data_IF_570695190641
#
_entry.id   IF_570695190641
#
_cell.length_a   1.000
_cell.length_b   1.000
_cell.length_c   1.000
_cell.angle_alpha   90.00
_cell.angle_beta   90.00
_cell.angle_gamma   90.00
#
_symmetry.space_group_name_H-M   'P 1'
#
loop_
_entity.id
_entity.type
_entity.pdbx_description
1 polymer ?
#
# COMPACT_ATOMS: atom_id res chain seq x y z
N UNK A 1 15.64 4.56 26.71
CA UNK A 1 16.09 3.11 26.23
C UNK A 1 17.10 3.59 24.89
N UNK A 2 18.12 2.68 25.04
CA UNK A 2 18.72 2.65 23.94
C UNK A 2 17.73 2.52 22.63
N UNK A 3 18.65 3.01 21.03
CA UNK A 3 18.27 2.68 20.13
C UNK A 3 18.69 1.38 19.64
N UNK A 4 17.42 1.12 18.98
CA UNK A 4 17.75 -0.40 18.99
C UNK A 4 17.64 -0.41 17.40
N UNK A 5 18.03 -0.36 16.36
CA UNK A 5 18.07 -0.70 14.84
C UNK A 5 17.22 -2.12 14.57
N UNK A 6 16.10 -1.75 14.20
CA UNK A 6 15.32 -3.10 13.46
C UNK A 6 15.47 -3.67 12.72
N UNK A 7 15.32 -5.30 12.52
CA UNK A 7 16.00 -5.67 11.78
C UNK A 7 14.76 -6.42 10.19
N UNK A 8 15.56 -6.05 9.43
CA UNK A 8 14.25 -6.52 7.96
C UNK A 8 14.14 -7.61 7.73
N UNK A 9 14.12 -8.75 8.83
CA UNK A 9 13.91 -10.17 8.10
C UNK A 9 12.93 -10.83 7.21
N UNK A 10 12.78 -11.44 7.04
CA UNK A 10 11.67 -12.46 6.37
C UNK A 10 10.31 -12.23 7.61
N UNK A 11 10.77 -12.38 8.58
CA UNK A 11 9.64 -12.24 9.77
C UNK A 11 9.18 -10.97 10.28
N UNK A 12 10.06 -10.43 10.34
CA UNK A 12 9.41 -8.84 10.71
C UNK A 12 8.95 -8.15 9.03
N UNK A 13 9.17 -8.46 8.29
CA UNK A 13 8.57 -8.08 6.81
C UNK A 13 7.16 -8.74 6.71
N UNK A 14 7.18 -9.65 7.04
CA UNK A 14 5.67 -10.40 7.11
C UNK A 14 4.60 -9.51 8.20
N UNK A 15 5.33 -9.58 8.73
CA UNK A 15 4.73 -9.09 10.63
C UNK A 15 4.22 -7.84 9.89
N UNK A 16 4.87 -6.71 9.02
CA UNK A 16 4.50 -5.15 8.92
C UNK A 16 3.55 -5.19 8.04
N UNK A 17 3.99 -6.57 6.66
CA UNK A 17 2.90 -6.30 5.65
C UNK A 17 2.10 -6.82 5.89
N UNK A 18 1.60 -7.74 6.98
CA UNK A 18 0.09 -8.24 7.32
C UNK A 18 -0.75 -6.91 8.36
N UNK A 19 -0.04 -6.57 8.82
CA UNK A 19 -0.69 -5.34 10.23
C UNK A 19 -0.78 -4.31 8.93
N UNK A 20 -0.15 -3.75 7.99
CA UNK A 20 -0.32 -3.00 6.90
C UNK A 20 -2.01 -3.23 6.25
N UNK A 21 -2.14 -4.86 5.40
CA UNK A 21 -3.23 -5.15 5.41
C UNK A 21 -4.26 -5.42 5.96
N UNK A 22 -4.10 -5.37 7.23
CA UNK A 22 -5.52 -5.27 8.09
C UNK A 22 -5.82 -4.32 8.30
N UNK A 23 -5.15 -2.98 8.82
CA UNK A 23 -5.32 -1.88 8.63
C UNK A 23 -6.37 -1.02 7.32
N UNK A 24 -5.17 -1.56 6.14
CA UNK A 24 -5.98 -0.74 4.98
C UNK A 24 -7.25 -1.64 4.96
N UNK A 25 -7.72 -2.74 5.52
CA UNK A 25 -9.19 -3.43 5.21
C UNK A 25 -9.72 -2.70 5.90
N UNK A 26 -9.31 -2.33 7.42
CA UNK A 26 -10.71 -1.82 8.44
C UNK A 26 -10.66 -0.21 7.25
N UNK A 27 -9.67 0.52 6.39
CA UNK A 27 -9.45 1.33 6.19
C UNK A 27 -11.24 1.64 5.05
N UNK A 28 -10.58 0.21 4.12
CA UNK A 28 -11.49 0.26 3.62
C UNK A 28 -13.20 0.20 3.77
N UNK A 29 -12.93 -0.74 4.65
CA UNK A 29 -14.68 -0.84 5.18
C UNK A 29 -14.84 0.54 5.94
N UNK A 30 -13.90 1.21 6.40
CA UNK A 30 -14.94 2.71 7.19
C UNK A 30 -14.94 3.68 6.34
N UNK A 31 -14.26 3.50 4.96
CA UNK A 31 -14.57 4.69 3.91
C UNK A 31 -16.04 4.56 3.10
N UNK A 32 -16.03 3.13 2.92
CA UNK A 32 -17.34 2.60 2.39
C UNK A 32 -18.36 2.93 3.26
N UNK A 33 -18.36 2.70 4.86
CA UNK A 33 -19.47 2.72 5.86
C UNK A 33 -20.06 4.41 6.26
N UNK A 34 -18.92 4.78 6.00
CA UNK A 34 -19.24 6.38 6.26
C UNK A 34 -19.19 7.32 5.24
N UNK A 35 -18.72 6.70 4.00
CA UNK A 35 -19.32 7.60 2.87
C UNK A 35 -18.38 8.71 2.43
N UNK A 36 -17.01 8.53 4.09
CA UNK A 36 -15.97 9.88 3.54
C UNK A 36 -16.06 9.84 1.98
N UNK A 37 -15.37 11.43 1.85
CA UNK A 37 -14.87 11.92 0.95
C UNK A 37 -13.91 11.92 0.70
N UNK A 38 -13.50 10.87 -0.19
CA UNK A 38 -11.79 10.63 -0.68
C UNK A 38 -12.05 10.71 -2.40
N UNK A 39 -11.03 10.99 -3.05
CA UNK A 39 -10.59 11.53 -4.27
C UNK A 39 -10.14 10.59 -4.99
N UNK A 40 -11.11 9.69 -4.87
CA UNK A 40 -10.74 8.58 -5.86
C UNK A 40 -10.49 8.46 -7.19
N UNK A 41 -10.97 9.42 -8.17
CA UNK A 41 -10.22 9.91 -9.47
C UNK A 41 -8.89 10.37 -9.44
N UNK A 42 -8.71 11.53 -8.14
CA UNK A 42 -6.81 11.75 -8.59
C UNK A 42 -6.17 10.80 -7.96
N UNK A 43 -6.39 9.96 -6.84
CA UNK A 43 -6.30 8.21 -6.65
C UNK A 43 -5.71 7.53 -7.76
N UNK A 44 -6.92 7.48 -8.68
CA UNK A 44 -7.32 6.43 -9.86
C UNK A 44 -6.02 7.03 -11.15
N UNK A 45 -6.11 8.05 -11.55
CA UNK A 45 -5.14 8.97 -12.07
C UNK A 45 -3.73 9.05 -12.23
N UNK A 46 -3.55 9.08 -11.12
CA UNK A 46 -2.34 8.93 -10.86
C UNK A 46 -1.48 7.73 -11.29
N UNK A 47 -2.19 6.23 -10.45
CA UNK A 47 -1.55 5.04 -10.81
C UNK A 47 -1.60 4.95 -12.43
N UNK A 48 -2.84 5.27 -13.17
CA UNK A 48 -3.07 5.03 -14.65
C UNK A 48 -1.84 5.78 -15.20
N UNK A 49 -1.04 7.09 -15.11
CA UNK A 49 0.06 7.71 -15.23
C UNK A 49 1.25 7.36 -15.11
N UNK A 50 1.07 6.90 -14.19
CA UNK A 50 2.24 6.34 -13.58
C UNK A 50 2.63 4.54 -14.31
N UNK A 51 1.68 3.94 -14.69
CA UNK A 51 2.01 2.84 -15.42
C UNK A 51 2.01 3.27 -16.59
N UNK A 52 1.33 3.97 -17.42
CA UNK A 52 1.80 5.12 -18.43
C UNK A 52 3.46 5.28 -18.78
N UNK A 53 3.74 6.18 -17.89
CA UNK A 53 5.41 6.36 -17.88
C UNK A 53 5.93 5.07 -17.69
N UNK A 54 5.96 4.29 -16.67
CA UNK A 54 6.65 2.85 -16.77
C UNK A 54 6.41 2.01 -17.82
N UNK A 55 5.46 1.50 -18.75
CA UNK A 55 5.15 1.36 -19.78
C UNK A 55 6.39 2.03 -20.83
N UNK A 56 6.36 3.16 -21.25
CA UNK A 56 6.98 3.76 -21.79
C UNK A 56 8.61 3.82 -21.75
N UNK A 57 8.79 4.02 -20.67
CA UNK A 57 10.70 4.41 -20.12
C UNK A 57 10.72 3.68 -18.95
N UNK A 58 11.83 3.34 -18.51
CA UNK A 58 12.91 3.30 -17.32
C UNK A 58 13.04 4.68 -17.22
N UNK A 59 12.58 5.66 -16.62
CA UNK A 59 13.55 7.24 -15.93
C UNK A 59 14.30 7.19 -14.40
N UNK A 60 14.72 7.77 -14.45
CA UNK A 60 15.61 8.02 -13.40
C UNK A 60 15.07 8.27 -11.81
N UNK A 61 13.46 9.21 -12.55
CA UNK A 61 13.04 9.70 -11.03
C UNK A 61 11.34 8.23 -10.89
N UNK A 62 11.26 7.18 -11.72
CA UNK A 62 10.02 6.38 -11.57
C UNK A 62 10.35 5.77 -10.59
N UNK A 63 11.08 5.43 -10.19
CA UNK A 63 11.26 4.87 -8.47
C UNK A 63 10.51 6.00 -8.01
N UNK A 64 11.29 6.84 -7.84
CA UNK A 64 10.61 7.42 -6.88
C UNK A 64 9.36 7.90 -6.34
N UNK A 65 8.84 8.07 -8.18
CA UNK A 65 7.21 8.27 -7.93
C UNK A 65 6.09 7.32 -8.01
N UNK A 66 6.97 6.32 -8.20
CA UNK A 66 6.09 4.50 -7.54
C UNK A 66 6.30 4.39 -6.06
N UNK A 67 6.79 4.94 -5.42
CA UNK A 67 6.88 5.08 -4.13
C UNK A 67 6.19 5.69 -3.52
N UNK A 68 5.84 7.10 -4.17
CA UNK A 68 5.19 7.98 -3.37
C UNK A 68 3.81 7.51 -4.11
N UNK A 69 3.35 7.22 -5.15
CA UNK A 69 2.36 6.74 -5.65
C UNK A 69 1.85 5.64 -4.69
N UNK A 70 2.91 4.64 -4.19
CA UNK A 70 2.08 3.37 -3.64
C UNK A 70 1.76 3.64 -2.38
N UNK A 71 2.37 4.74 -1.55
CA UNK A 71 2.29 5.53 -0.45
C UNK A 71 0.41 6.37 -0.64
N UNK A 72 0.22 6.77 -1.36
CA UNK A 72 -0.78 7.49 -1.57
C UNK A 72 -1.91 6.61 -1.06
N UNK A 73 -2.28 4.96 -2.00
CA UNK A 73 -3.22 4.88 -1.37
C UNK A 73 -3.58 4.22 0.09
N UNK A 74 -2.31 3.45 0.30
CA UNK A 74 -2.07 3.12 1.97
C UNK A 74 -2.48 4.44 2.89
N UNK A 75 -2.23 6.03 2.78
CA UNK A 75 -2.02 6.33 3.44
C UNK A 75 -3.57 7.13 3.48
N UNK A 76 -4.50 6.92 2.36
CA UNK A 76 -5.90 7.42 1.78
C UNK A 76 -6.64 6.61 2.98
N UNK A 77 -6.00 4.98 2.83
CA UNK A 77 -6.71 4.22 3.77
C UNK A 77 -6.69 4.49 5.21
N UNK A 78 -5.47 4.51 5.31
CA UNK A 78 -4.81 4.99 7.19
C UNK A 78 -5.68 6.10 7.51
N UNK A 79 -5.82 7.20 6.52
CA UNK A 79 -7.37 7.91 7.04
C UNK A 79 -8.27 7.79 7.49
N UNK A 80 -8.98 6.79 6.66
CA UNK A 80 -10.12 6.40 7.05
C UNK A 80 -10.43 5.80 8.21
N UNK A 81 -9.35 5.03 9.03
CA UNK A 81 -9.00 4.20 10.51
C UNK A 81 -9.97 4.92 11.37
N UNK A 82 -10.53 6.05 11.80
CA UNK A 82 -11.45 7.00 12.64
C UNK A 82 -10.86 6.09 14.07
N UNK A 83 -9.79 6.21 14.29
CA UNK A 83 -8.89 5.53 15.55
C UNK A 83 -7.94 6.16 15.72
N UNK A 84 -7.92 7.69 16.50
CA UNK A 84 -6.51 8.17 16.54
C UNK A 84 -5.30 6.91 17.02
N UNK A 85 -5.80 5.56 18.11
CA UNK A 85 -4.61 4.57 18.34
C UNK A 85 -4.16 3.69 16.99
N UNK A 86 -5.15 3.23 16.08
CA UNK A 86 -4.88 2.66 15.11
C UNK A 86 -3.95 2.93 13.80
N UNK A 87 -4.51 4.38 13.50
CA UNK A 87 -3.58 5.44 13.18
C UNK A 87 -1.97 5.75 13.92
N UNK A 88 -1.79 5.64 14.78
CA UNK A 88 -0.69 5.90 15.28
C UNK A 88 -0.10 4.59 14.85
N UNK A 89 -0.16 3.57 15.13
CA UNK A 89 0.03 1.84 15.09
C UNK A 89 0.43 1.98 13.64
N UNK A 90 -0.85 2.85 12.31
CA UNK A 90 -0.62 2.61 11.18
C UNK A 90 0.12 3.55 10.89
N UNK A 91 1.21 4.32 11.22
CA UNK A 91 2.58 5.61 11.47
C UNK A 91 3.41 4.96 12.07
N UNK A 92 3.45 4.04 13.01
CA UNK A 92 4.47 3.28 12.98
C UNK A 92 4.69 2.38 11.90
N UNK A 93 3.84 1.80 12.08
CA UNK A 93 4.02 0.21 11.06
C UNK A 93 4.75 0.90 9.88
N UNK A 94 3.96 1.79 9.40
CA UNK A 94 4.54 2.58 8.11
C UNK A 94 5.90 2.78 8.05
N UNK A 95 6.62 3.52 9.16
CA UNK A 95 8.16 4.04 9.36
C UNK A 95 8.98 2.30 9.14
N UNK A 96 8.36 1.55 10.07
CA UNK A 96 8.89 0.18 9.88
C UNK A 96 8.81 -0.39 8.80
N UNK A 97 8.18 -0.49 8.28
CA UNK A 97 8.32 -0.75 6.41
C UNK A 97 8.82 0.41 5.27
N UNK A 98 8.77 1.54 5.74
CA UNK A 98 9.94 1.95 5.05
C UNK A 98 11.69 1.63 5.39
N UNK A 99 11.88 1.56 6.62
CA UNK A 99 13.41 0.78 6.80
C UNK A 99 13.40 -0.48 6.34
N UNK A 100 12.67 -1.37 6.04
CA UNK A 100 12.38 -2.42 5.18
C UNK A 100 12.64 -2.07 3.38
N UNK A 101 12.08 -1.36 2.82
CA UNK A 101 12.14 -0.92 1.60
C UNK A 101 13.07 -0.14 1.12
N UNK A 102 14.08 0.29 2.42
CA UNK A 102 15.27 0.94 1.94
C UNK A 102 16.54 -0.05 2.00
N UNK A 103 16.41 -1.41 2.38
CA UNK A 103 17.33 -2.42 2.63
C UNK A 103 16.93 -3.24 1.42
N UNK A 104 15.98 -3.19 0.96
CA UNK A 104 15.66 -4.19 -0.32
C UNK A 104 14.42 -3.00 -1.52
N UNK A 105 15.35 -2.34 -2.34
CA UNK A 105 14.67 -1.04 -3.21
C UNK A 105 13.77 -1.78 -4.65
N UNK A 106 12.45 -0.81 -4.42
CA UNK A 106 10.97 -1.60 -5.07
C UNK A 106 12.34 -1.63 -6.45
N UNK A 107 11.79 -3.52 -6.52
CA UNK A 107 12.40 -3.24 -8.24
C UNK A 107 11.04 -2.77 -9.28
N UNK A 108 11.93 -2.49 -10.55
CA UNK A 108 11.27 -2.18 -11.60
C UNK A 108 9.99 -2.76 -12.15
N UNK A 109 10.20 -3.85 -12.37
CA UNK A 109 9.24 -4.95 -12.28
C UNK A 109 8.33 -5.26 -11.56
N UNK A 110 8.11 -4.43 -10.52
CA UNK A 110 7.43 -4.77 -9.59
C UNK A 110 5.85 -3.60 -9.77
N UNK A 111 6.67 -2.53 -10.27
CA UNK A 111 6.05 -0.92 -10.77
C UNK A 111 4.75 -1.47 -11.40
N UNK A 112 4.85 -1.49 -12.10
CA UNK A 112 3.30 -1.85 -13.18
C UNK A 112 2.25 -3.15 -12.65
N UNK A 113 2.72 -3.60 -12.33
CA UNK A 113 2.10 -4.91 -11.37
C UNK A 113 1.32 -4.58 -9.40
N UNK A 114 2.10 -3.80 -9.31
CA UNK A 114 1.35 -3.03 -7.98
C UNK A 114 0.65 -2.24 -8.50
N UNK A 115 0.59 -0.84 -9.36
CA UNK A 115 0.06 -0.19 -9.76
C UNK A 115 -1.43 -0.92 -10.54
N UNK A 116 -1.32 -1.76 -11.03
CA UNK A 116 -2.53 -2.53 -11.37
C UNK A 116 -3.28 -3.08 -10.02
N UNK A 117 -2.70 -3.55 -9.26
CA UNK A 117 -3.58 -4.29 -8.22
C UNK A 117 -4.23 -3.22 -7.16
N UNK A 118 -3.65 -1.96 -7.13
CA UNK A 118 -3.85 -0.85 -6.03
C UNK A 118 -5.43 -0.40 -7.10
N UNK A 119 -5.23 -0.44 -8.45
CA UNK A 119 -6.68 -0.07 -9.62
C UNK A 119 -7.89 -0.78 -8.74
N UNK A 120 -7.60 -2.42 -8.94
CA UNK A 120 -8.63 -2.73 -8.39
C UNK A 120 -9.26 -2.71 -7.18
N UNK A 121 -8.19 -1.84 -6.29
CA UNK A 121 -9.00 -1.68 -4.81
C UNK A 121 -9.21 -0.08 -5.37
N UNK A 122 -8.89 0.53 -5.45
CA UNK A 122 -9.53 1.83 -5.73
C UNK A 122 -10.88 1.46 -6.95
N UNK A 123 -10.94 0.96 -7.59
CA UNK A 123 -12.59 0.62 -8.62
C UNK A 123 -13.15 0.08 -7.17
N UNK A 124 -13.02 -0.62 -6.55
CA UNK A 124 -14.12 -1.27 -5.72
C UNK A 124 -14.57 -0.71 -4.38
N UNK A 125 -13.38 0.47 -4.30
CA UNK A 125 -14.16 2.17 -3.60
C UNK A 125 -14.69 2.08 -3.75
N UNK A 126 -14.70 2.47 -5.75
CA UNK A 126 -15.54 3.79 -6.30
C UNK A 126 -16.84 3.37 -6.65
N UNK A 127 -17.01 1.93 -6.10
CA UNK A 127 -18.53 0.84 -6.49
C UNK A 127 -18.90 0.92 -5.06
N UNK A 128 -18.88 1.79 -4.11
CA UNK A 128 -18.77 1.02 -2.59
C UNK A 128 -18.85 -0.85 -2.35
N UNK A 129 -18.21 -1.33 -2.82
CA UNK A 129 -18.11 -2.63 -2.64
C UNK A 129 -16.65 -2.82 -1.55
N UNK A 130 -17.25 -2.77 -0.73
CA UNK A 130 -16.51 -3.10 1.00
C UNK A 130 -15.37 -4.85 1.28
N UNK A 131 -16.42 -5.84 0.55
CA UNK A 131 -15.84 -7.20 0.47
C UNK A 131 -14.81 -7.00 -0.51
N UNK A 132 -15.75 -6.54 -1.61
CA UNK A 132 -14.35 -6.58 -3.27
C UNK A 132 -13.25 -5.90 -2.93
N UNK A 133 -13.13 -4.56 -1.89
CA UNK A 133 -12.11 -3.81 -1.80
C UNK A 133 -10.86 -4.62 -0.57
N UNK A 134 -11.63 -5.35 0.38
CA UNK A 134 -10.63 -6.40 1.43
C UNK A 134 -10.16 -7.36 0.37
N UNK A 135 -10.87 -8.14 -0.45
CA UNK A 135 -10.39 -9.39 -1.14
C UNK A 135 -9.16 -8.59 -2.18
N UNK A 136 -9.55 -7.32 -2.82
CA UNK A 136 -8.67 -6.98 -3.49
C UNK A 136 -7.00 -6.71 -2.58
N UNK A 137 -6.96 -5.59 -1.26
CA UNK A 137 -5.89 -5.89 -0.63
C UNK A 137 -5.38 -7.12 0.00
N UNK A 138 -5.99 -8.31 0.16
CA UNK A 138 -5.92 -9.46 0.45
C UNK A 138 -4.97 -9.80 -1.11
N UNK A 139 -4.96 -10.08 -1.91
CA UNK A 139 -4.69 -10.41 -3.16
C UNK A 139 -3.14 -9.28 -2.79
N UNK A 140 -3.47 -8.24 -2.88
CA UNK A 140 -2.22 -7.37 -3.43
C UNK A 140 -1.20 -7.33 -2.10
N UNK A 141 -1.41 -7.60 -0.94
CA UNK A 141 -0.46 -8.14 0.21
C UNK A 141 -0.31 -9.39 -0.24
N UNK A 142 -0.76 -10.68 -0.51
CA UNK A 142 -0.25 -11.80 -1.09
C UNK A 142 1.10 -11.66 -2.25
N UNK A 143 0.57 -10.81 -2.88
CA UNK A 143 1.84 -10.60 -4.57
C UNK A 143 3.00 -9.60 -3.53
N UNK A 144 2.51 -8.72 -2.90
CA UNK A 144 3.77 -8.45 -1.87
C UNK A 144 4.60 -9.02 -1.24
N UNK A 145 4.11 -9.76 -0.35
CA UNK A 145 4.69 -11.11 0.12
C UNK A 145 5.29 -12.12 -0.64
N UNK A 146 4.52 -12.53 -1.96
CA UNK A 146 5.70 -13.39 -3.04
C UNK A 146 6.65 -12.59 -3.30
N UNK A 147 6.27 -11.55 -3.53
CA UNK A 147 7.57 -10.18 -3.96
C UNK A 147 8.64 -10.21 -3.24
N UNK A 148 8.76 -10.13 -2.22
CA UNK A 148 9.57 -10.12 -0.91
C UNK A 148 10.31 -11.37 -0.71
N UNK A 149 9.94 -12.47 -1.77
CA UNK A 149 10.51 -14.14 -1.18
C UNK A 149 9.83 -14.39 -0.14
N UNK A 150 9.23 -13.92 0.60
CA UNK A 150 8.31 -14.41 2.22
C UNK A 150 6.86 -15.14 2.17
N UNK A 151 6.11 -15.21 1.23
CA UNK A 151 5.51 -16.19 0.90
C UNK A 151 6.28 -17.64 0.53
N UNK A 152 6.15 -18.52 1.37
CA UNK A 152 6.78 -20.03 0.72
C UNK A 152 5.27 -20.83 0.66
#
# INVERSE_FOLDING_TARGET
RGVLVMGAGPETTRDCLDLRALLDSEGARRLVRTGAELDLEALRATHLALIEDAERAMTADLPRRAIATDLSLHDALGACLGNPLARDAYNVNRDRIAVIQNTRPFLPDRIVPAMREHLVIIEALARRDAEAAVSAIELHYRETLRWWGVLL
#
